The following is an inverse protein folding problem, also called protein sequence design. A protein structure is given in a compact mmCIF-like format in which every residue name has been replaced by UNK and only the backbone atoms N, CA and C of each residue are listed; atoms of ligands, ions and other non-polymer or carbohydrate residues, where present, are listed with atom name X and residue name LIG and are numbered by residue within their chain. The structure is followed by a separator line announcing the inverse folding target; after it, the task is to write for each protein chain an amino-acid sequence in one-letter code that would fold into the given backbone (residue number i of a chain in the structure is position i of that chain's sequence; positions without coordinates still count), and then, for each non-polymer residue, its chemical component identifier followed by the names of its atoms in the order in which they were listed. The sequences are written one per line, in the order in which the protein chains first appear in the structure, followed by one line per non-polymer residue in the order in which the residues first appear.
data_IF_306430798399
#
_entry.id   IF_306430798399
#
_cell.length_a   1.000
_cell.length_b   1.000
_cell.length_c   1.000
_cell.angle_alpha   90.00
_cell.angle_beta   90.00
_cell.angle_gamma   90.00
#
_symmetry.space_group_name_H-M   'P 1'
#
loop_
_entity.id
_entity.type
_entity.pdbx_description
1 polymer ?
#
# COMPACT_ATOMS: atom_id res chain seq x y z
N UNK A 1 -5.05 -11.38 9.38
CA UNK A 1 -4.77 -12.82 9.70
C UNK A 1 -2.88 -12.76 10.02
N UNK A 2 -2.23 -13.34 11.24
CA UNK A 2 -1.24 -13.66 11.33
C UNK A 2 -0.28 -14.81 10.55
N UNK A 3 1.10 -14.79 10.08
CA UNK A 3 1.77 -15.58 9.34
C UNK A 3 1.84 -17.02 10.31
N UNK A 4 2.58 -16.24 11.50
CA UNK A 4 2.98 -17.85 11.90
C UNK A 4 1.54 -18.00 12.83
N UNK A 5 0.10 -18.16 12.34
CA UNK A 5 -1.17 -18.69 13.12
C UNK A 5 -1.24 -19.87 12.47
N UNK A 6 -1.98 -21.31 12.85
CA UNK A 6 -2.54 -22.28 12.40
C UNK A 6 -3.98 -21.69 11.24
N UNK A 7 -4.37 -20.48 11.62
CA UNK A 7 -5.32 -19.53 10.61
C UNK A 7 -4.60 -19.39 9.26
N UNK A 8 -3.39 -19.22 8.88
CA UNK A 8 -2.63 -19.03 8.04
C UNK A 8 -2.60 -20.32 7.30
N UNK A 9 -2.14 -21.44 7.60
CA UNK A 9 -1.80 -22.32 7.25
C UNK A 9 -3.02 -22.73 6.95
N UNK A 10 -4.00 -23.14 7.47
CA UNK A 10 -5.42 -23.31 6.65
C UNK A 10 -6.16 -22.52 5.33
N UNK A 11 -5.99 -21.36 5.82
CA UNK A 11 -5.97 -20.34 4.60
C UNK A 11 -5.42 -20.52 3.36
N UNK A 12 -4.19 -20.31 3.38
CA UNK A 12 -3.17 -21.13 2.51
C UNK A 12 -3.29 -22.12 1.53
N UNK A 13 -3.73 -22.90 2.38
CA UNK A 13 -4.13 -24.69 1.64
C UNK A 13 -5.69 -24.00 0.66
N UNK A 14 -6.12 -23.84 1.45
CA UNK A 14 -7.63 -23.50 1.03
C UNK A 14 -7.49 -22.35 -0.60
N UNK A 15 -6.78 -21.70 -0.27
CA UNK A 15 -6.29 -20.81 -1.72
C UNK A 15 -5.44 -21.46 -2.52
N UNK A 16 -4.57 -21.55 -2.30
CA UNK A 16 -3.66 -22.75 -3.58
C UNK A 16 -4.38 -24.39 -3.94
N UNK A 17 -5.29 -24.53 -3.15
CA UNK A 17 -5.94 -25.85 -3.81
C UNK A 17 -7.27 -25.13 -4.42
N UNK A 18 -8.11 -23.84 -4.56
CA UNK A 18 -8.85 -23.33 -5.17
C UNK A 18 -8.12 -22.98 -6.69
N UNK A 19 -7.08 -22.09 -6.26
CA UNK A 19 -6.17 -21.71 -7.45
C UNK A 19 -5.55 -23.15 -8.27
N UNK A 20 -5.40 -23.90 -8.07
CA UNK A 20 -5.31 -25.32 -8.81
C UNK A 20 -6.60 -25.66 -9.43
N UNK A 21 -7.36 -25.65 -9.03
CA UNK A 21 -8.88 -26.09 -9.56
C UNK A 21 -9.34 -24.99 -10.63
N UNK A 22 -8.92 -24.03 -10.43
CA UNK A 22 -9.81 -22.93 -11.31
C UNK A 22 -8.34 -22.61 -12.65
N UNK A 23 -9.19 -22.98 -13.59
CA UNK A 23 -8.77 -23.05 -14.94
C UNK A 23 -8.17 -21.52 -15.96
N UNK A 24 -9.59 -21.08 -15.65
CA UNK A 24 -9.33 -19.67 -16.66
C UNK A 24 -8.23 -18.67 -15.67
N UNK A 25 -7.50 -18.04 -16.24
CA UNK A 25 -6.60 -17.38 -15.57
C UNK A 25 -6.80 -16.11 -15.00
N UNK A 26 -8.05 -14.87 -15.43
CA UNK A 26 -8.71 -14.21 -14.75
C UNK A 26 -9.09 -14.65 -13.64
N UNK A 27 -10.18 -15.74 -13.25
CA UNK A 27 -10.43 -16.11 -12.29
C UNK A 27 -9.64 -16.28 -11.48
N UNK A 28 -8.51 -17.06 -11.33
CA UNK A 28 -7.36 -17.43 -10.44
C UNK A 28 -6.76 -15.41 -10.29
N UNK A 29 -6.87 -14.76 -11.06
CA UNK A 29 -6.31 -13.68 -10.70
C UNK A 29 -7.40 -12.33 -9.59
N UNK A 30 -8.59 -12.82 -10.04
CA UNK A 30 -10.04 -12.74 -9.12
C UNK A 30 -9.38 -13.54 -7.35
N UNK A 31 -9.83 -14.63 -7.70
CA UNK A 31 -9.35 -15.28 -6.39
C UNK A 31 -7.85 -14.92 -5.77
N UNK A 32 -7.24 -15.09 -6.21
CA UNK A 32 -5.47 -14.33 -5.76
C UNK A 32 -6.02 -12.76 -4.97
N UNK A 33 -6.59 -11.50 -5.84
CA UNK A 33 -6.75 -10.55 -4.86
C UNK A 33 -7.92 -10.58 -4.10
N UNK A 34 -9.30 -11.44 -4.11
CA UNK A 34 -9.55 -11.58 -2.88
C UNK A 34 -9.04 -12.25 -1.73
N UNK A 35 -8.05 -13.14 -1.81
CA UNK A 35 -7.44 -13.73 -0.80
C UNK A 35 -6.56 -12.61 0.06
N UNK A 36 -5.84 -11.82 -0.95
CA UNK A 36 -5.24 -10.76 -0.25
C UNK A 36 -5.84 -10.07 0.38
N UNK A 37 -7.15 -9.69 -0.12
CA UNK A 37 -8.11 -8.26 0.75
C UNK A 37 -8.72 -9.22 2.38
N UNK A 38 -8.82 -10.56 2.00
CA UNK A 38 -9.14 -11.41 3.00
C UNK A 38 -8.36 -11.34 4.01
N UNK A 39 -6.73 -11.41 3.52
CA UNK A 39 -6.05 -11.70 4.58
C UNK A 39 -5.82 -10.48 5.18
N UNK A 40 -5.88 -9.43 4.74
CA UNK A 40 -5.53 -7.86 5.16
C UNK A 40 -6.60 -7.66 6.19
N UNK A 41 -7.86 -7.81 5.72
CA UNK A 41 -9.23 -7.85 6.55
C UNK A 41 -9.07 -8.22 7.56
N UNK A 42 -9.14 -9.53 7.78
CA UNK A 42 -9.12 -10.36 8.78
C UNK A 42 -7.70 -10.35 9.64
N UNK A 43 -7.24 -8.88 9.52
CA UNK A 43 -5.78 -8.64 10.55
C UNK A 43 -7.14 -7.12 11.19
N UNK A 44 -7.46 -6.31 10.08
CA UNK A 44 -7.93 -5.27 10.65
C UNK A 44 -8.51 -4.51 9.05
N UNK A 45 -9.90 -5.07 9.02
CA UNK A 45 -10.95 -4.69 8.13
C UNK A 45 -10.54 -2.77 7.51
N UNK A 46 -10.09 -1.76 8.25
CA UNK A 46 -10.09 -0.40 7.47
C UNK A 46 -8.58 -0.49 6.75
N UNK A 47 -7.49 -1.28 7.46
CA UNK A 47 -6.12 -1.01 5.88
C UNK A 47 -6.73 -1.88 5.32
N UNK A 48 -7.25 -2.62 5.09
CA UNK A 48 -7.49 -3.83 3.95
C UNK A 48 -7.73 -2.55 2.68
N UNK A 49 -8.87 -1.33 3.10
CA UNK A 49 -9.58 -0.41 2.56
C UNK A 49 -8.49 0.35 2.34
N UNK A 50 -8.20 1.26 3.25
CA UNK A 50 -6.60 2.05 3.07
C UNK A 50 -5.62 1.64 1.96
N UNK A 51 -5.47 0.38 2.21
CA UNK A 51 -4.88 -0.29 0.72
C UNK A 51 -4.93 -0.58 -0.66
N UNK A 52 -6.44 -0.43 -0.68
CA UNK A 52 -7.42 -0.25 -2.02
C UNK A 52 -7.16 1.15 -2.19
N UNK A 53 -7.13 2.11 -1.36
CA UNK A 53 -7.50 3.46 -1.72
C UNK A 53 -6.03 4.26 -2.69
N UNK A 54 -4.81 3.75 -1.76
CA UNK A 54 -3.82 3.98 -1.80
C UNK A 54 -3.37 3.29 -3.66
N UNK A 55 -3.39 2.12 -3.13
CA UNK A 55 -3.49 1.61 -5.03
C UNK A 55 -4.06 1.86 -5.79
N UNK A 56 -5.40 2.18 -6.18
CA UNK A 56 -6.63 2.94 -6.68
C UNK A 56 -6.32 4.03 -7.64
N UNK A 57 -5.40 5.10 -6.04
CA UNK A 57 -5.41 6.23 -6.11
C UNK A 57 -4.14 6.36 -7.36
N UNK A 58 -2.80 6.12 -6.64
CA UNK A 58 -1.48 6.13 -7.66
C UNK A 58 -2.08 5.31 -8.96
N UNK A 59 -2.77 3.92 -8.93
CA UNK A 59 -3.27 3.67 -10.88
C UNK A 59 -3.57 4.89 -11.50
N UNK A 60 -4.58 5.78 -10.85
CA UNK A 60 -4.85 6.87 -11.64
C UNK A 60 -3.81 7.68 -11.66
N UNK A 61 -2.97 8.38 -10.90
CA UNK A 61 -2.30 9.51 -10.63
C UNK A 61 -1.15 8.65 -12.20
N UNK A 62 -0.49 7.47 -12.17
CA UNK A 62 -0.18 6.74 -12.96
C UNK A 62 -0.54 7.16 -14.20
N UNK A 63 -1.64 6.80 -14.99
CA UNK A 63 -2.54 7.44 -15.88
C UNK A 63 -2.20 8.41 -16.48
N UNK A 64 -2.37 9.45 -15.26
CA UNK A 64 -2.57 10.83 -15.66
C UNK A 64 -1.71 11.44 -15.75
N UNK A 65 -0.70 10.74 -15.18
CA UNK A 65 1.05 11.01 -15.43
C UNK A 65 1.30 10.78 -17.16
N UNK A 66 1.00 9.93 -17.37
CA UNK A 66 1.04 8.76 -18.83
C UNK A 66 -0.02 9.99 -19.38
N UNK A 67 -0.62 10.50 -19.76
CA UNK A 67 -1.73 11.44 -20.51
C UNK A 67 -1.05 12.90 -20.25
N UNK A 68 -0.29 13.35 -19.04
CA UNK A 68 0.47 14.77 -19.95
C UNK A 68 1.19 14.64 -20.67
N UNK A 69 1.02 15.71 -21.72
CA UNK A 69 1.70 16.32 -22.68
C UNK A 69 2.99 16.89 -22.50
N UNK A 70 2.92 17.81 -21.14
CA UNK A 70 3.71 18.38 -21.01
C UNK A 70 4.60 18.14 -19.55
N UNK A 71 5.79 18.32 -19.98
CA UNK A 71 7.34 18.18 -18.74
C UNK A 71 6.42 18.25 -16.68
N UNK A 72 6.00 19.70 -17.33
CA UNK A 72 5.61 20.44 -15.65
C UNK A 72 4.73 19.78 -15.03
N UNK A 73 3.27 19.31 -15.75
CA UNK A 73 2.41 18.51 -15.42
C UNK A 73 2.54 16.98 -14.61
N UNK A 74 3.54 16.33 -15.83
CA UNK A 74 4.18 15.18 -15.45
C UNK A 74 4.76 15.46 -14.11
N UNK A 75 5.78 16.17 -14.12
CA UNK A 75 6.31 16.54 -12.28
C UNK A 75 5.28 16.70 -11.42
N UNK A 76 4.44 17.46 -11.77
CA UNK A 76 3.19 17.84 -10.82
C UNK A 76 2.54 16.80 -10.11
N UNK A 77 2.03 15.75 -10.69
CA UNK A 77 1.56 14.05 -11.06
C UNK A 77 2.41 13.37 -10.01
N UNK A 78 3.74 13.16 -10.33
CA UNK A 78 4.48 13.09 -9.69
C UNK A 78 4.77 13.06 -8.34
N UNK A 79 4.64 14.54 -8.10
CA UNK A 79 4.91 15.26 -6.56
C UNK A 79 3.77 14.82 -5.84
N UNK A 80 2.44 14.72 -6.55
CA UNK A 80 1.13 14.19 -6.01
C UNK A 80 1.50 12.99 -5.25
N UNK A 81 1.83 12.32 -5.82
CA UNK A 81 1.92 10.65 -5.86
C UNK A 81 3.13 10.52 -4.82
N UNK A 82 4.20 10.92 -4.85
CA UNK A 82 4.97 10.84 -3.93
C UNK A 82 4.71 11.61 -2.73
N UNK A 83 3.88 12.91 -2.23
CA UNK A 83 3.56 13.25 -1.64
C UNK A 83 2.59 12.80 -0.51
N UNK A 84 1.25 11.91 -1.28
CA UNK A 84 0.36 10.78 -0.80
C UNK A 84 1.01 9.83 -0.01
N UNK A 85 1.81 9.63 -0.72
CA UNK A 85 3.08 8.34 -0.50
C UNK A 85 3.77 8.23 0.81
N UNK A 86 4.38 9.02 0.66
CA UNK A 86 5.16 9.47 1.84
C UNK A 86 4.40 10.66 3.21
N UNK A 87 3.03 10.76 3.01
CA UNK A 87 2.02 11.34 3.95
C UNK A 87 1.68 10.41 4.84
N UNK A 88 1.14 9.38 4.11
CA UNK A 88 0.61 8.35 4.55
C UNK A 88 1.75 7.46 5.59
N UNK A 89 2.93 7.16 4.55
CA UNK A 89 4.03 6.37 5.45
C UNK A 89 4.69 7.09 6.87
N UNK A 90 4.81 8.30 6.76
CA UNK A 90 4.63 9.54 7.52
C UNK A 90 4.09 9.34 8.58
N UNK A 91 2.66 9.62 8.41
CA UNK A 91 1.63 9.36 9.32
C UNK A 91 1.98 8.31 10.24
N UNK A 92 1.67 6.97 9.73
CA UNK A 92 1.40 5.78 10.44
C UNK A 92 2.67 5.20 10.86
N UNK A 93 4.06 5.91 10.19
CA UNK A 93 5.50 4.80 10.88
C UNK A 93 5.90 6.10 11.92
N UNK A 94 5.70 7.26 11.61
CA UNK A 94 6.34 8.44 12.49
C UNK A 94 5.57 9.53 13.00
N UNK A 95 4.09 9.25 13.18
CA UNK A 95 3.23 10.04 13.61
C UNK A 95 3.43 10.24 15.24
N UNK A 96 3.35 8.86 15.76
CA UNK A 96 4.01 8.65 17.24
C UNK A 96 4.89 9.68 17.38
N UNK A 97 6.13 9.38 17.15
CA UNK A 97 7.49 9.52 16.78
C UNK A 97 7.48 11.40 16.82
N UNK A 98 6.82 11.84 16.45
CA UNK A 98 6.80 13.69 15.75
C UNK A 98 5.79 13.88 16.83
N UNK A 99 4.82 13.32 17.27
CA UNK A 99 3.76 13.27 18.66
C UNK A 99 4.29 14.16 19.79
N UNK A 100 5.44 12.64 20.13
CA UNK A 100 6.46 12.71 21.00
C UNK A 100 7.68 14.27 21.17
N UNK A 101 8.00 14.45 20.02
CA UNK A 101 9.48 15.68 19.74
C UNK A 101 8.52 16.19 20.13
N UNK A 102 6.98 16.80 19.46
CA UNK A 102 5.93 17.87 19.40
C UNK A 102 6.02 18.41 20.76
N UNK A 103 5.70 17.42 21.59
CA UNK A 103 5.12 17.56 22.83
C UNK A 103 5.99 17.72 23.89
N UNK A 104 7.58 17.28 23.66
CA UNK A 104 8.51 17.82 24.03
C UNK A 104 9.03 18.73 23.99
N UNK A 105 9.01 19.49 22.75
CA UNK A 105 8.95 20.71 22.29
C UNK A 105 8.37 21.87 22.97
N UNK A 106 7.23 21.57 23.14
CA UNK A 106 6.26 22.47 23.65
C UNK A 106 6.01 22.60 25.14
N UNK A 107 6.62 21.89 25.78
CA UNK A 107 7.09 21.87 27.13
C UNK A 107 8.01 22.66 27.39
N UNK A 108 9.03 22.43 26.55
CA UNK A 108 10.01 23.53 27.10
C UNK A 108 9.37 24.88 26.50
N UNK A 109 8.26 25.29 25.80
CA UNK A 109 7.71 26.49 25.53
C UNK A 109 7.13 26.85 27.26
N UNK A 110 6.59 25.57 28.06
CA UNK A 110 5.74 26.26 29.16
C UNK A 110 4.85 25.24 28.17
N UNK A 111 4.49 24.69 27.46
CA UNK A 111 3.19 24.36 27.09
C UNK A 111 2.79 22.85 27.48
N UNK A 112 2.14 23.10 28.38
CA UNK A 112 1.54 21.69 28.20
C UNK A 112 0.31 20.93 27.66
N UNK A 113 0.90 20.10 26.27
CA UNK A 113 -0.10 19.78 25.30
C UNK A 113 -0.32 18.29 25.56
N UNK A 114 -1.46 18.06 25.92
CA UNK A 114 -1.93 16.32 26.29
C UNK A 114 -2.79 16.09 24.68
N UNK A 115 -2.21 15.45 23.74
CA UNK A 115 -3.23 14.99 22.90
C UNK A 115 -3.54 13.81 23.22
N UNK A 116 -4.54 13.67 22.22
CA UNK A 116 -5.94 12.42 22.05
C UNK A 116 -4.86 11.29 22.03
N UNK A 117 -5.12 9.96 22.65
CA UNK A 117 -4.55 8.89 22.57
C UNK A 117 -4.81 8.04 21.05
N UNK A 118 -4.39 8.29 20.31
CA UNK A 118 -4.10 8.30 18.45
C UNK A 118 -3.22 7.08 18.61
N UNK A 119 -3.73 6.05 19.05
CA UNK A 119 -3.42 4.61 19.05
C UNK A 119 -2.80 4.05 17.47
N UNK A 120 -2.22 4.92 16.83
CA UNK A 120 -1.84 4.68 15.12
C UNK A 120 -0.87 3.07 15.57
N UNK A 121 -2.13 2.31 14.84
CA UNK A 121 -2.03 1.39 14.52
C UNK A 121 -1.56 0.84 13.18
N UNK A 122 0.06 0.68 13.11
CA UNK A 122 1.05 0.54 12.02
C UNK A 122 0.39 -0.65 11.20
N UNK A 123 -0.16 -0.50 9.59
CA UNK A 123 -0.55 -1.26 9.15
C UNK A 123 0.32 -2.58 8.24
N UNK A 124 0.68 -3.32 8.61
CA UNK A 124 1.62 -4.53 8.14
C UNK A 124 1.87 -4.56 6.93
N UNK A 125 2.95 -4.42 6.25
CA UNK A 125 3.47 -4.13 4.97
C UNK A 125 3.19 -2.80 4.53
N UNK A 126 3.02 -1.61 5.03
CA UNK A 126 2.79 -0.22 4.55
C UNK A 126 3.84 0.51 3.90
N UNK A 127 5.48 -0.07 4.74
CA UNK A 127 6.67 0.12 3.66
C UNK A 127 6.54 -0.28 2.56
N UNK A 128 6.37 -1.60 2.15
CA UNK A 128 6.75 -2.42 1.21
C UNK A 128 5.45 -1.50 0.03
N UNK A 129 4.02 -1.91 0.28
CA UNK A 129 3.50 -1.08 -0.56
C UNK A 129 3.69 0.54 -1.10
N UNK A 130 3.83 1.04 -0.28
CA UNK A 130 4.15 2.73 -0.85
C UNK A 130 5.74 2.63 -1.49
N UNK A 131 6.38 1.73 -0.91
CA UNK A 131 7.82 1.98 -1.90
C UNK A 131 7.51 1.47 -3.47
N UNK A 132 6.72 0.08 -3.70
CA UNK A 132 6.20 -0.47 -5.13
C UNK A 132 5.27 0.63 -5.67
N UNK A 133 4.42 1.20 -4.57
CA UNK A 133 3.52 2.34 -5.74
C UNK A 133 4.53 3.70 -6.28
N UNK A 134 5.35 4.00 -5.31
CA UNK A 134 6.30 5.03 -5.48
C UNK A 134 7.38 4.37 -6.70
N UNK A 135 7.81 3.28 -6.76
CA UNK A 135 8.77 2.75 -8.12
C UNK A 135 7.43 2.58 -8.88
N UNK A 136 6.99 2.26 -8.92
CA UNK A 136 5.76 2.17 -9.93
C UNK A 136 5.50 3.72 -10.60
N UNK A 137 5.28 4.64 -10.18
CA UNK A 137 4.97 6.39 -10.72
C UNK A 137 6.52 7.16 -10.52
N UNK A 138 7.27 7.05 -10.25
CA UNK A 138 8.95 6.73 -10.69
C UNK A 138 9.29 6.67 -12.30
N UNK A 139 8.92 5.32 -12.10
CA UNK A 139 9.35 4.57 -13.16
C UNK A 139 8.41 4.94 -14.49
N UNK A 140 6.95 5.73 -14.18
CA UNK A 140 6.09 6.15 -15.46
C UNK A 140 7.09 7.56 -15.59
N UNK A 141 7.16 8.24 -14.86
CA UNK A 141 7.98 9.57 -14.81
C UNK A 141 9.07 9.27 -15.80
N UNK A 142 9.74 8.81 -15.31
CA UNK A 142 10.98 8.46 -16.28
C UNK A 142 10.71 7.79 -17.46
N UNK A 143 10.00 7.38 -17.51
CA UNK A 143 9.72 6.85 -19.01
C UNK A 143 9.94 5.22 -19.45
N UNK A 144 10.62 4.53 -18.34
CA UNK A 144 11.30 2.95 -17.97
C UNK A 144 9.49 1.92 -18.07
N UNK A 145 8.71 2.93 -17.69
CA UNK A 145 7.62 2.11 -17.50
C UNK A 145 6.44 2.32 -18.05
N UNK A 146 5.35 1.98 -19.10
CA UNK A 146 4.12 2.20 -19.49
C UNK A 146 3.39 2.13 -18.39
N UNK A 147 2.51 2.64 -17.80
CA UNK A 147 1.36 2.60 -16.61
C UNK A 147 0.26 0.92 -17.03
N UNK A 148 0.14 0.50 -16.24
CA UNK A 148 -0.60 -0.74 -16.11
C UNK A 148 -1.98 -0.33 -16.48
N UNK A 149 -2.77 -1.24 -17.54
CA UNK A 149 -3.84 -0.64 -18.20
C UNK A 149 -4.96 -1.45 -17.34
N UNK A 150 -4.83 -2.41 -16.67
CA UNK A 150 -5.75 -2.83 -15.52
C UNK A 150 -5.58 -2.52 -13.94
N UNK A 151 -6.55 -2.25 -13.49
CA UNK A 151 -6.59 -1.93 -12.12
C UNK A 151 -6.13 -2.77 -11.64
N UNK A 152 -7.11 -4.47 -12.10
CA UNK A 152 -6.62 -5.33 -11.29
C UNK A 152 -5.58 -5.91 -10.82
N UNK A 153 -4.67 -5.88 -11.95
CA UNK A 153 -3.50 -6.19 -12.23
C UNK A 153 -2.34 -5.60 -11.15
N UNK A 154 -2.70 -4.26 -11.27
CA UNK A 154 -1.69 -3.23 -10.45
C UNK A 154 -2.13 -4.02 -9.12
N UNK A 155 -3.60 -3.74 -8.69
CA UNK A 155 -4.55 -4.16 -7.27
C UNK A 155 -3.49 -5.51 -6.91
N UNK A 156 -3.28 -6.45 -7.68
CA UNK A 156 -2.69 -8.03 -7.26
C UNK A 156 -1.40 -7.43 -6.99
N UNK A 157 -0.94 -7.23 -8.15
CA UNK A 157 0.95 -7.01 -8.02
C UNK A 157 1.19 -5.88 -6.67
N UNK A 158 0.37 -5.14 -5.86
CA UNK A 158 0.63 -4.55 -4.58
C UNK A 158 0.46 -4.95 -3.95
N UNK A 159 -0.83 -5.99 -3.32
CA UNK A 159 -1.55 -6.61 -2.77
C UNK A 159 -0.91 -7.71 -2.28
N UNK A 160 -0.46 -8.59 -3.35
CA UNK A 160 -0.31 -10.11 -3.31
C UNK A 160 0.61 -10.75 -1.97
N UNK A 161 -0.43 -11.09 -1.15
CA UNK A 161 -0.29 -11.41 0.38
C UNK A 161 0.76 -12.12 0.81
N UNK A 162 1.31 -13.02 -0.25
CA UNK A 162 2.92 -14.22 0.32
C UNK A 162 4.13 -13.11 0.37
N UNK A 163 3.93 -12.26 -1.01
CA UNK A 163 4.98 -11.39 -1.42
C UNK A 163 5.16 -10.09 -0.43
N UNK A 164 3.83 -9.32 0.45
CA UNK A 164 3.98 -8.29 1.16
C UNK A 164 4.28 -8.47 2.23
N UNK A 165 5.17 -9.67 2.78
CA UNK A 165 5.38 -10.21 3.69
C UNK A 165 7.24 -10.76 3.38
N UNK A 166 7.37 -11.79 2.66
CA UNK A 166 8.55 -12.36 2.78
C UNK A 166 9.96 -11.36 1.95
N UNK A 167 10.00 -10.16 1.30
CA UNK A 167 10.86 -9.38 0.83
C UNK A 167 11.41 -9.93 -0.77
N UNK A 168 11.67 -9.77 -1.52
CA UNK A 168 12.26 -8.60 -1.81
C UNK A 168 11.53 -7.30 -2.55
N UNK A 169 11.79 -6.27 -2.88
CA UNK A 169 11.24 -5.11 -3.75
C UNK A 169 11.04 -5.61 -5.36
N UNK A 170 9.82 -6.64 -5.29
CA UNK A 170 9.99 -7.10 -7.01
C UNK A 170 9.55 -5.88 -7.99
N UNK A 171 10.52 -5.78 -9.07
CA UNK A 171 10.52 -4.80 -10.26
C UNK A 171 9.78 -5.41 -11.04
#
# INVERSE_FOLDING_TARGET
MLFNSLTFVVFFVVVVALYWRIRSWQARKNLLVVASYIFYGAWNPPFAALLFGTTAMDFWLGRQMAKARDQHARRSWLVASVCMNLSMLGFFKYGNFLLQNFQWLLARLGIIYQPPHLDILLPVGISFYTFHSLSYTLDIYRGVLRPTKSLRDFILAVSFFPQLVAGPIVR
#
